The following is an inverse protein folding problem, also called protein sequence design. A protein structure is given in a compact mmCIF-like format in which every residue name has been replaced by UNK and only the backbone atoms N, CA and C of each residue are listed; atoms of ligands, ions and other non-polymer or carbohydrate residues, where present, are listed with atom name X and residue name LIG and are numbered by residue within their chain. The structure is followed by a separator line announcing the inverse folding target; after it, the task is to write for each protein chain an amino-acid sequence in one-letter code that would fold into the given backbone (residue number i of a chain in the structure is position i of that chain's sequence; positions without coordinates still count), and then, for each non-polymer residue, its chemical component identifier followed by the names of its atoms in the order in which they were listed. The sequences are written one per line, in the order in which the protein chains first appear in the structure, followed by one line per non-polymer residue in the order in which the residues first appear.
data_IF_324912038019
#
_entry.id   IF_324912038019
#
_cell.length_a   1.000
_cell.length_b   1.000
_cell.length_c   1.000
_cell.angle_alpha   90.00
_cell.angle_beta   90.00
_cell.angle_gamma   90.00
#
_symmetry.space_group_name_H-M   'P 1'
#
loop_
_entity.id
_entity.type
_entity.pdbx_description
1 polymer ?
#
# COMPACT_ATOMS: atom_id res chain seq x y z
N UNK A 1 21.36 -5.30 -65.38
CA UNK A 1 20.11 -5.05 -66.01
C UNK A 1 19.16 -5.69 -64.34
N UNK A 2 18.45 -4.94 -64.51
CA UNK A 2 17.13 -4.99 -63.14
C UNK A 2 16.30 -6.15 -63.22
N UNK A 3 15.28 -7.19 -61.82
CA UNK A 3 14.27 -7.48 -61.78
C UNK A 3 13.81 -7.85 -60.20
N UNK A 4 13.54 -7.10 -59.56
CA UNK A 4 12.79 -7.74 -58.19
C UNK A 4 11.60 -8.62 -58.74
N UNK A 5 11.43 -9.60 -58.16
CA UNK A 5 10.08 -10.34 -57.34
C UNK A 5 10.09 -11.47 -56.22
N UNK A 6 9.20 -10.81 -55.28
CA UNK A 6 9.10 -11.23 -53.70
C UNK A 6 7.61 -11.96 -54.19
N UNK A 7 7.76 -13.47 -52.96
CA UNK A 7 6.98 -13.95 -52.47
C UNK A 7 5.92 -14.86 -52.57
N UNK A 8 5.96 -16.37 -51.81
CA UNK A 8 5.05 -16.77 -51.17
C UNK A 8 5.82 -17.71 -49.73
N UNK A 9 5.30 -17.15 -48.46
CA UNK A 9 4.92 -18.78 -47.28
C UNK A 9 5.93 -19.88 -47.36
N UNK A 10 5.83 -20.27 -46.24
CA UNK A 10 5.38 -20.47 -44.70
C UNK A 10 5.92 -21.20 -44.14
N UNK A 11 6.46 -21.04 -42.81
CA UNK A 11 6.76 -21.63 -41.65
C UNK A 11 7.51 -23.08 -41.35
N UNK A 12 8.29 -23.12 -40.05
CA UNK A 12 9.07 -24.43 -39.57
C UNK A 12 10.41 -24.38 -39.86
N UNK A 13 11.41 -23.72 -39.79
CA UNK A 13 12.11 -24.63 -38.83
C UNK A 13 13.61 -23.18 -38.54
N UNK A 14 14.13 -23.40 -37.48
CA UNK A 14 15.13 -23.52 -36.46
C UNK A 14 14.82 -22.59 -34.90
N UNK A 15 15.87 -23.02 -33.93
CA UNK A 15 15.41 -23.04 -32.61
C UNK A 15 16.40 -21.56 -31.98
N UNK A 16 16.61 -21.76 -30.58
CA UNK A 16 16.94 -20.34 -29.92
C UNK A 16 18.20 -20.00 -30.42
N UNK A 17 18.61 -18.84 -30.90
CA UNK A 17 19.27 -17.68 -31.28
C UNK A 17 19.69 -17.27 -29.76
N UNK A 18 21.08 -17.46 -29.55
CA UNK A 18 22.01 -17.08 -27.87
C UNK A 18 22.25 -15.72 -28.64
N UNK A 19 22.11 -14.52 -27.90
CA UNK A 19 22.66 -13.40 -28.33
C UNK A 19 23.79 -13.23 -27.34
N UNK A 20 24.95 -13.13 -27.83
CA UNK A 20 26.24 -12.79 -27.72
C UNK A 20 26.83 -11.46 -26.89
N UNK A 21 26.92 -11.24 -25.56
CA UNK A 21 27.63 -9.64 -25.73
C UNK A 21 28.79 -10.07 -25.71
N UNK A 22 29.53 -9.17 -26.56
CA UNK A 22 31.16 -8.41 -26.96
C UNK A 22 31.47 -7.62 -26.11
N UNK A 23 31.85 -6.99 -24.60
CA UNK A 23 32.85 -6.82 -24.08
C UNK A 23 33.85 -5.95 -25.01
N UNK A 24 34.22 -4.84 -25.29
CA UNK A 24 35.53 -4.50 -25.41
C UNK A 24 36.40 -4.25 -23.91
N UNK A 25 37.30 -4.56 -24.39
CA UNK A 25 38.27 -4.72 -23.45
C UNK A 25 38.88 -3.33 -23.37
N UNK A 26 39.29 -2.55 -21.56
CA UNK A 26 39.94 -1.80 -21.94
C UNK A 26 41.58 -1.89 -20.43
N UNK A 27 42.55 -1.50 -21.07
CA UNK A 27 43.75 -1.14 -20.36
C UNK A 27 44.43 -0.15 -20.55
N UNK A 28 45.01 0.21 -20.08
CA UNK A 28 45.30 1.72 -19.64
C UNK A 28 46.34 2.44 -20.17
N UNK A 29 46.45 4.22 -20.12
CA UNK A 29 47.66 4.56 -20.47
C UNK A 29 47.18 5.91 -20.37
N UNK A 30 48.42 7.12 -19.72
CA UNK A 30 48.08 8.01 -19.24
C UNK A 30 48.33 9.30 -20.41
N UNK A 31 47.37 10.85 -20.52
CA UNK A 31 48.25 11.84 -19.95
C UNK A 31 47.31 12.76 -21.25
N UNK A 32 47.29 14.38 -20.62
CA UNK A 32 47.35 15.41 -20.51
C UNK A 32 46.36 15.90 -22.33
N UNK A 33 45.12 16.55 -21.59
CA UNK A 33 44.50 18.26 -21.63
C UNK A 33 43.32 18.50 -21.33
N UNK A 34 42.49 18.71 -20.74
CA UNK A 34 40.99 19.16 -20.88
C UNK A 34 40.61 20.48 -22.10
N UNK A 35 39.92 19.87 -22.76
CA UNK A 35 38.78 20.96 -23.57
C UNK A 35 37.75 21.29 -23.21
N UNK A 36 37.28 22.49 -23.35
CA UNK A 36 36.41 23.62 -22.87
C UNK A 36 34.51 22.95 -23.43
N UNK A 37 33.73 23.02 -23.05
CA UNK A 37 32.68 23.17 -23.35
C UNK A 37 32.21 23.72 -24.44
N UNK A 38 32.12 23.53 -25.32
CA UNK A 38 30.97 23.91 -26.46
C UNK A 38 29.43 24.02 -26.39
N UNK A 39 28.80 24.36 -26.03
CA UNK A 39 27.11 24.61 -26.29
C UNK A 39 27.25 24.82 -27.96
N UNK A 40 26.95 23.82 -28.28
CA UNK A 40 26.00 23.71 -29.94
C UNK A 40 24.14 23.94 -29.61
N UNK A 41 23.56 24.38 -30.47
CA UNK A 41 22.06 24.63 -30.29
C UNK A 41 21.88 24.14 -31.15
N UNK A 42 21.15 23.10 -31.21
CA UNK A 42 20.33 22.25 -32.35
C UNK A 42 18.85 21.88 -31.58
N UNK A 43 17.97 22.53 -31.69
CA UNK A 43 17.01 22.60 -33.28
C UNK A 43 15.94 21.55 -33.10
N UNK A 44 14.55 21.91 -32.54
CA UNK A 44 13.85 21.58 -32.41
C UNK A 44 12.63 20.91 -33.77
N UNK A 45 13.06 19.85 -34.37
CA UNK A 45 12.36 18.93 -35.10
C UNK A 45 10.99 18.65 -34.55
N UNK A 46 9.93 18.78 -35.45
CA UNK A 46 8.32 18.27 -34.88
C UNK A 46 8.22 17.03 -35.62
N UNK A 47 7.74 16.28 -34.33
CA UNK A 47 7.50 15.11 -34.58
C UNK A 47 6.67 14.27 -35.64
N UNK A 48 6.62 14.36 -36.80
CA UNK A 48 5.77 13.72 -38.04
C UNK A 48 6.39 12.25 -38.71
N UNK A 49 7.51 12.03 -38.34
CA UNK A 49 8.05 11.02 -38.98
C UNK A 49 8.99 9.66 -38.15
N UNK A 50 8.70 9.19 -37.19
CA UNK A 50 9.52 8.35 -36.53
C UNK A 50 8.56 7.09 -36.28
N UNK A 51 9.32 5.74 -36.89
CA UNK A 51 8.86 4.51 -36.73
C UNK A 51 7.76 4.19 -35.37
N UNK A 52 6.75 3.58 -35.79
CA UNK A 52 5.44 3.41 -35.21
C UNK A 52 5.73 2.94 -33.85
N UNK A 53 7.12 2.60 -33.20
CA UNK A 53 7.39 1.85 -31.80
C UNK A 53 8.17 2.50 -31.23
N UNK A 54 7.23 3.77 -30.43
CA UNK A 54 7.65 4.63 -29.11
C UNK A 54 6.83 5.79 -29.20
N UNK A 55 5.36 6.02 -28.70
CA UNK A 55 5.23 7.13 -28.09
C UNK A 55 4.58 7.29 -27.07
N UNK A 56 4.79 8.39 -26.08
CA UNK A 56 4.04 7.54 -24.67
C UNK A 56 3.09 9.16 -25.07
N UNK A 57 1.95 8.84 -25.26
CA UNK A 57 0.83 10.43 -25.57
C UNK A 57 0.54 10.36 -24.43
N UNK A 58 0.40 11.97 -23.81
CA UNK A 58 -0.77 12.81 -23.21
C UNK A 58 -1.60 12.78 -23.73
N UNK A 59 -2.86 13.09 -22.81
CA UNK A 59 -4.49 12.81 -23.50
C UNK A 59 -4.60 13.92 -23.08
N UNK A 60 -5.52 15.09 -23.43
CA UNK A 60 -6.17 16.26 -22.94
C UNK A 60 -7.12 16.32 -22.59
N UNK A 61 -8.31 16.78 -22.04
CA UNK A 61 -9.69 16.70 -21.90
C UNK A 61 -10.45 16.89 -23.19
N UNK A 62 -11.95 16.05 -23.22
CA UNK A 62 -12.76 16.61 -24.29
C UNK A 62 -14.20 15.71 -23.90
N UNK A 63 -15.33 16.39 -23.67
CA UNK A 63 -16.05 16.07 -23.51
C UNK A 63 -17.51 15.14 -23.87
N UNK A 64 -18.24 14.40 -23.86
CA UNK A 64 -19.30 13.46 -24.33
C UNK A 64 -20.63 14.52 -24.83
N UNK A 65 -21.28 13.98 -25.91
CA UNK A 65 -23.01 14.69 -26.50
C UNK A 65 -23.09 13.17 -26.50
N UNK A 66 -24.27 12.94 -26.21
CA UNK A 66 -25.47 11.96 -25.59
C UNK A 66 -25.62 10.92 -27.32
N UNK A 67 -26.04 9.58 -26.77
CA UNK A 67 -26.84 8.43 -27.45
C UNK A 67 -27.98 8.35 -26.58
N UNK A 68 -29.48 8.27 -27.44
CA UNK A 68 -30.31 7.85 -27.13
C UNK A 68 -30.84 6.11 -27.37
N UNK A 69 -31.53 6.14 -26.22
CA UNK A 69 -32.62 4.37 -26.54
C UNK A 69 -32.73 3.33 -25.36
N UNK A 70 -34.04 3.58 -24.77
CA UNK A 70 -34.55 3.01 -23.92
C UNK A 70 -34.40 1.42 -23.91
N UNK A 71 -34.23 0.58 -22.89
CA UNK A 71 -35.41 0.13 -21.38
C UNK A 71 -34.42 -0.16 -20.81
N UNK A 72 -34.96 -0.07 -19.71
CA UNK A 72 -35.19 -0.10 -18.17
C UNK A 72 -35.43 -1.61 -17.87
N UNK A 73 -34.35 -1.83 -17.08
CA UNK A 73 -34.33 -3.21 -15.86
C UNK A 73 -33.89 -2.40 -14.52
N UNK A 74 -34.07 -2.49 -13.49
CA UNK A 74 -33.35 -1.87 -11.80
C UNK A 74 -32.06 -2.89 -11.94
N UNK A 75 -30.89 -2.01 -11.96
CA UNK A 75 -29.51 -2.51 -11.68
C UNK A 75 -29.19 -1.75 -10.70
N UNK A 76 -29.38 -1.81 -9.34
CA UNK A 76 -28.79 -1.07 -8.34
C UNK A 76 -27.47 -1.12 -8.01
N UNK A 77 -26.26 0.05 -9.16
CA UNK A 77 -25.26 -0.05 -9.00
C UNK A 77 -24.43 -0.26 -7.69
N UNK A 78 -24.27 -1.16 -6.69
CA UNK A 78 -23.08 -1.21 -5.70
C UNK A 78 -22.19 -0.93 -5.96
N UNK A 79 -21.32 -0.37 -6.23
CA UNK A 79 -19.54 0.19 -6.18
C UNK A 79 -18.80 -0.87 -5.88
N UNK A 80 -19.05 -1.96 -7.30
CA UNK A 80 -18.00 -3.38 -6.63
C UNK A 80 -16.46 -3.09 -6.61
N UNK A 81 -16.18 -3.01 -5.28
CA UNK A 81 -15.11 -4.13 -5.21
C UNK A 81 -14.93 -5.19 -4.89
N UNK A 82 -14.87 -5.98 -6.54
CA UNK A 82 -14.85 -7.61 -6.46
C UNK A 82 -14.21 -7.89 -8.01
N UNK A 83 -13.15 -8.57 -7.75
CA UNK A 83 -12.79 -9.88 -8.89
C UNK A 83 -12.59 -10.95 -7.63
N UNK A 84 -13.65 -11.92 -7.68
CA UNK A 84 -13.07 -13.45 -7.47
C UNK A 84 -12.67 -13.71 -8.82
N UNK A 85 -11.55 -13.84 -9.22
CA UNK A 85 -11.15 -15.02 -10.03
C UNK A 85 -11.15 -16.44 -9.92
N UNK A 86 -12.74 -16.61 -11.37
CA UNK A 86 -12.80 -17.90 -10.98
C UNK A 86 -11.22 -18.60 -11.26
N UNK A 87 -11.00 -19.61 -10.79
CA UNK A 87 -10.01 -20.55 -11.10
C UNK A 87 -10.34 -21.43 -12.24
N UNK A 88 -9.44 -21.44 -13.60
CA UNK A 88 -9.67 -21.67 -15.11
C UNK A 88 -8.74 -21.50 -15.65
N UNK A 89 -7.63 -21.97 -15.88
CA UNK A 89 -6.31 -22.26 -16.56
C UNK A 89 -6.33 -20.81 -18.12
N UNK A 90 -4.93 -20.38 -17.73
CA UNK A 90 -4.59 -19.77 -18.98
C UNK A 90 -3.62 -18.91 -19.34
N UNK A 91 -2.74 -18.08 -19.17
CA UNK A 91 -2.12 -16.84 -19.56
C UNK A 91 -3.00 -15.56 -19.25
N UNK A 92 -2.48 -14.81 -18.24
CA UNK A 92 -3.43 -13.65 -17.87
C UNK A 92 -2.34 -12.32 -17.68
N UNK A 93 -1.63 -11.78 -18.70
CA UNK A 93 -0.67 -10.57 -18.41
C UNK A 93 -2.00 -9.58 -17.75
N UNK A 94 -1.15 -9.34 -16.42
CA UNK A 94 -1.52 -8.44 -15.23
C UNK A 94 -1.75 -6.90 -16.22
N UNK A 95 -2.53 -6.38 -16.39
CA UNK A 95 -2.46 -4.73 -16.63
C UNK A 95 -2.58 -3.98 -15.21
N UNK A 96 -1.76 -2.93 -14.65
CA UNK A 96 -2.12 -2.15 -14.09
C UNK A 96 -3.04 -0.84 -14.45
N UNK A 97 -4.31 -0.95 -13.48
CA UNK A 97 -5.16 0.37 -13.77
C UNK A 97 -4.28 1.19 -13.28
N UNK A 98 -3.73 2.33 -13.75
CA UNK A 98 -3.75 3.78 -13.66
C UNK A 98 -4.34 4.80 -14.62
N UNK A 99 -5.50 5.29 -13.66
CA UNK A 99 -6.15 6.55 -13.55
C UNK A 99 -6.88 6.97 -12.69
N UNK A 100 -7.68 8.06 -12.47
CA UNK A 100 -6.96 9.07 -11.22
C UNK A 100 -7.85 9.49 -10.59
N UNK A 101 -7.22 9.39 -9.02
CA UNK A 101 -8.27 10.09 -7.68
C UNK A 101 -8.67 11.35 -7.40
N UNK A 102 -9.29 12.34 -8.78
CA UNK A 102 -9.99 13.35 -8.74
C UNK A 102 -11.39 13.31 -8.23
N UNK A 103 -11.94 11.92 -8.15
CA UNK A 103 -13.18 12.15 -8.26
C UNK A 103 -13.40 11.58 -6.75
N UNK A 104 -12.68 11.14 -6.00
CA UNK A 104 -12.55 10.79 -4.27
C UNK A 104 -12.75 12.67 -3.48
N UNK A 105 -11.63 12.96 -3.81
CA UNK A 105 -11.30 14.31 -3.56
C UNK A 105 -12.18 15.48 -3.52
N UNK A 106 -12.87 15.21 -4.53
CA UNK A 106 -14.16 15.85 -4.74
C UNK A 106 -15.82 15.85 -3.84
N UNK A 107 -15.44 14.43 -3.41
CA UNK A 107 -16.60 14.02 -2.50
C UNK A 107 -16.16 14.62 -1.03
N UNK A 108 -14.39 14.16 -0.93
CA UNK A 108 -14.15 14.83 0.60
C UNK A 108 -14.43 16.66 0.46
N UNK A 109 -14.43 17.21 -0.07
CA UNK A 109 -14.70 18.47 -0.47
C UNK A 109 -15.77 18.72 -0.39
N UNK A 110 -16.97 18.04 -0.73
CA UNK A 110 -18.46 18.44 -0.37
C UNK A 110 -18.50 18.00 1.15
N UNK A 111 -18.03 17.13 1.41
CA UNK A 111 -18.47 16.99 3.30
C UNK A 111 -18.14 18.12 3.87
N UNK A 112 -16.60 18.13 3.27
CA UNK A 112 -16.15 19.44 4.27
C UNK A 112 -16.56 20.89 4.06
N UNK A 113 -17.49 21.12 3.08
CA UNK A 113 -18.67 22.38 2.94
C UNK A 113 -19.66 22.14 3.79
N UNK A 114 -20.38 21.20 3.48
CA UNK A 114 -21.34 20.61 4.76
C UNK A 114 -21.05 20.80 5.95
N UNK A 115 -19.80 20.48 6.50
CA UNK A 115 -19.38 20.33 7.90
C UNK A 115 -19.11 22.19 8.28
N UNK A 116 -18.65 22.91 7.52
CA UNK A 116 -18.33 23.79 8.12
C UNK A 116 -19.44 24.84 7.62
N UNK A 117 -20.87 24.12 7.40
CA UNK A 117 -21.94 25.05 7.43
C UNK A 117 -22.82 24.80 8.77
N UNK A 118 -23.23 25.74 9.43
CA UNK A 118 -24.16 25.25 10.77
C UNK A 118 -25.50 25.08 10.08
N UNK A 119 -25.75 25.10 8.91
CA UNK A 119 -27.55 25.09 8.15
C UNK A 119 -27.16 24.59 7.26
N UNK A 120 -28.38 23.81 6.98
CA UNK A 120 -28.77 22.49 6.07
C UNK A 120 -28.12 23.46 5.02
N UNK A 121 -27.34 22.56 3.91
CA UNK A 121 -26.99 23.35 2.93
C UNK A 121 -27.06 23.07 1.57
N UNK A 122 -27.75 23.62 0.43
CA UNK A 122 -28.20 23.37 -0.99
C UNK A 122 -27.11 23.20 -1.93
N UNK A 123 -27.31 22.11 -3.38
CA UNK A 123 -26.53 22.00 -4.09
C UNK A 123 -26.06 23.19 -4.92
N UNK A 124 -26.59 24.36 -4.91
CA UNK A 124 -26.56 25.53 -5.43
C UNK A 124 -25.45 25.92 -4.68
N UNK A 125 -25.38 26.13 -3.20
CA UNK A 125 -24.39 26.39 -2.38
C UNK A 125 -22.80 26.17 -2.12
N UNK A 126 -23.05 25.18 -2.34
CA UNK A 126 -22.01 23.75 -2.27
C UNK A 126 -21.14 23.67 -3.54
N UNK A 127 -21.76 24.14 -4.74
CA UNK A 127 -21.37 24.47 -5.99
C UNK A 127 -20.66 25.57 -5.80
N UNK A 128 -21.30 26.35 -5.67
CA UNK A 128 -20.49 28.04 -5.16
C UNK A 128 -19.45 28.28 -4.29
N UNK A 129 -19.46 27.76 -3.36
CA UNK A 129 -18.21 27.17 -2.22
C UNK A 129 -17.48 26.49 -2.96
N UNK A 130 -17.58 25.14 -3.80
CA UNK A 130 -16.68 24.75 -4.04
C UNK A 130 -15.40 25.58 -5.56
N UNK A 131 -16.64 26.08 -5.79
CA UNK A 131 -15.76 27.06 -7.01
C UNK A 131 -14.66 27.90 -6.73
N UNK A 132 -15.29 28.61 -5.31
CA UNK A 132 -14.30 29.49 -4.67
C UNK A 132 -13.38 28.62 -4.00
N UNK A 133 -13.22 27.26 -3.76
CA UNK A 133 -12.23 26.65 -3.78
C UNK A 133 -11.42 26.29 -4.72
N UNK A 134 -11.49 26.23 -6.11
CA UNK A 134 -10.60 26.06 -6.95
C UNK A 134 -11.18 24.73 -7.62
N UNK A 135 -12.20 24.18 -7.25
CA UNK A 135 -13.07 23.51 -8.28
C UNK A 135 -14.11 23.74 -8.94
N UNK A 136 -13.87 23.52 -10.42
CA UNK A 136 -15.15 23.41 -11.60
C UNK A 136 -16.13 22.68 -11.36
N UNK A 137 -17.50 22.53 -10.12
CA UNK A 137 -18.10 21.13 -10.03
C UNK A 137 -18.99 22.08 -9.95
N UNK A 138 -20.35 21.79 -11.10
CA UNK A 138 -21.59 22.99 -11.38
C UNK A 138 -22.89 21.82 -10.16
N UNK A 139 -23.44 22.89 -10.13
CA UNK A 139 -24.82 22.40 -9.30
C UNK A 139 -25.08 20.95 -9.73
N UNK A 140 -25.47 20.49 -10.50
CA UNK A 140 -25.96 19.51 -11.07
C UNK A 140 -24.89 18.30 -10.91
N UNK A 141 -23.68 18.28 -10.84
CA UNK A 141 -22.84 17.19 -10.35
C UNK A 141 -23.09 17.05 -8.94
N UNK A 142 -23.06 18.48 -8.44
CA UNK A 142 -22.91 18.21 -7.15
C UNK A 142 -24.32 17.67 -6.53
N UNK A 143 -25.61 17.66 -6.92
CA UNK A 143 -26.46 17.01 -6.80
C UNK A 143 -26.78 15.74 -7.10
N UNK A 144 -26.05 15.32 -8.06
CA UNK A 144 -25.43 13.80 -8.59
C UNK A 144 -24.32 13.15 -6.95
N UNK A 145 -23.38 13.98 -6.46
CA UNK A 145 -23.17 13.15 -5.61
C UNK A 145 -23.49 13.17 -4.07
N UNK A 146 -24.35 13.98 -4.21
CA UNK A 146 -25.49 14.21 -3.14
C UNK A 146 -26.27 12.78 -2.87
N UNK A 147 -26.91 12.92 -4.07
CA UNK A 147 -27.73 11.68 -3.69
C UNK A 147 -26.88 10.40 -3.26
N UNK A 148 -25.78 9.85 -3.84
CA UNK A 148 -24.69 9.19 -3.58
C UNK A 148 -24.37 8.93 -2.10
N UNK A 149 -24.23 10.30 -1.32
CA UNK A 149 -23.51 10.56 -0.10
C UNK A 149 -25.32 10.07 0.75
N UNK A 150 -25.87 10.52 -0.06
CA UNK A 150 -27.19 10.51 1.31
C UNK A 150 -27.88 8.78 0.50
N UNK A 151 -27.45 7.99 0.07
CA UNK A 151 -26.92 6.49 -0.26
C UNK A 151 -26.21 5.91 0.61
N UNK A 152 -24.95 6.31 0.77
CA UNK A 152 -24.16 6.10 1.90
C UNK A 152 -24.25 6.68 2.96
N UNK A 153 -25.55 7.20 3.43
CA UNK A 153 -25.95 7.18 5.10
C UNK A 153 -25.11 8.14 5.38
N UNK A 154 -24.20 9.43 4.49
CA UNK A 154 -22.85 9.93 4.82
C UNK A 154 -23.69 11.37 5.35
N UNK A 155 -24.57 11.95 4.15
CA UNK A 155 -25.33 12.63 4.74
C UNK A 155 -27.09 12.25 4.74
N UNK A 156 -27.81 13.34 5.06
CA UNK A 156 -28.96 13.20 5.35
C UNK A 156 -29.48 14.54 5.26
N UNK A 157 -30.74 14.54 4.11
CA UNK A 157 -31.80 15.44 3.80
C UNK A 157 -32.49 15.94 5.04
N UNK A 158 -32.36 17.77 5.14
CA UNK A 158 -33.58 18.11 6.00
C UNK A 158 -34.24 19.54 5.37
N UNK A 159 -35.54 18.65 5.32
CA UNK A 159 -36.09 19.49 4.89
C UNK A 159 -36.40 19.72 3.35
N UNK A 160 -36.42 21.03 2.75
CA UNK A 160 -36.41 21.73 1.56
C UNK A 160 -34.76 22.53 1.53
N UNK A 161 -34.22 22.60 3.24
CA UNK A 161 -33.49 23.44 3.24
C UNK A 161 -31.61 22.96 2.85
N UNK A 162 -31.43 21.79 2.87
CA UNK A 162 -30.30 21.58 2.32
C UNK A 162 -29.81 19.89 2.85
N UNK A 163 -28.51 19.26 3.17
CA UNK A 163 -27.68 18.45 3.57
C UNK A 163 -27.34 19.00 4.98
N UNK A 164 -27.50 17.99 5.84
CA UNK A 164 -26.18 17.75 7.15
C UNK A 164 -25.49 16.51 7.11
N UNK A 165 -24.18 16.62 7.69
CA UNK A 165 -23.55 15.78 7.71
C UNK A 165 -24.36 14.35 8.95
N UNK A 166 -24.07 13.32 8.64
CA UNK A 166 -24.76 12.10 9.86
C UNK A 166 -23.25 11.90 10.72
N UNK A 167 -23.91 11.25 12.03
CA UNK A 167 -22.47 10.84 12.77
C UNK A 167 -21.51 9.66 12.20
N UNK A 168 -21.99 9.24 10.78
CA UNK A 168 -21.25 8.21 9.97
C UNK A 168 -20.36 9.41 8.93
N UNK A 169 -21.18 10.36 8.65
CA UNK A 169 -19.91 11.28 7.80
C UNK A 169 -19.37 12.43 8.11
N UNK A 170 -19.76 12.83 9.26
CA UNK A 170 -19.01 13.27 10.86
C UNK A 170 -17.27 12.25 10.83
N UNK A 171 -17.67 10.78 10.91
CA UNK A 171 -16.74 10.37 11.30
C UNK A 171 -15.71 10.00 9.79
N UNK A 172 -16.40 9.83 9.15
CA UNK A 172 -16.01 9.91 7.41
C UNK A 172 -15.00 10.72 6.62
N UNK A 173 -15.49 12.28 7.25
CA UNK A 173 -15.33 13.33 6.56
C UNK A 173 -13.93 13.15 7.83
N UNK A 174 -13.73 13.19 9.22
CA UNK A 174 -12.48 13.23 10.44
C UNK A 174 -11.57 12.21 9.74
N UNK A 175 -12.17 10.91 9.18
CA UNK A 175 -10.76 10.54 8.69
C UNK A 175 -10.38 10.29 7.68
N UNK A 176 -10.90 11.20 6.91
CA UNK A 176 -10.57 12.07 5.02
C UNK A 176 -9.26 13.39 5.74
N UNK A 177 -10.21 13.75 6.29
CA UNK A 177 -8.96 15.09 6.77
C UNK A 177 -8.18 14.81 7.38
N UNK A 178 -7.73 13.98 7.90
CA UNK A 178 -6.56 13.01 8.75
C UNK A 178 -5.62 12.17 7.34
N UNK A 179 -6.63 11.52 6.28
CA UNK A 179 -5.88 11.34 5.37
C UNK A 179 -5.31 12.44 4.08
N UNK A 180 -5.72 14.06 4.51
CA UNK A 180 -5.87 15.00 3.39
C UNK A 180 -4.55 15.96 4.12
N UNK A 181 -4.14 15.54 5.34
CA UNK A 181 -3.25 15.85 5.82
C UNK A 181 -1.47 15.03 6.19
N UNK A 182 -2.32 13.57 5.57
CA UNK A 182 -0.78 12.54 5.40
C UNK A 182 -0.66 13.00 4.00
N UNK A 183 0.60 12.45 3.63
CA UNK A 183 1.25 12.79 2.18
C UNK A 183 0.49 10.88 1.52
N UNK A 184 0.97 10.81 0.67
CA UNK A 184 0.66 9.66 0.11
C UNK A 184 1.56 8.77 1.27
N UNK A 185 0.36 7.33 1.24
CA UNK A 185 1.02 6.40 2.78
C UNK A 185 2.51 6.14 2.64
N UNK A 186 2.85 6.01 1.13
CA UNK A 186 4.32 5.82 0.84
C UNK A 186 5.20 7.04 1.18
N UNK A 187 4.83 8.22 1.37
CA UNK A 187 5.84 9.50 1.90
C UNK A 187 5.74 9.07 3.87
N UNK A 188 4.94 8.84 4.28
CA UNK A 188 4.33 8.56 5.41
C UNK A 188 5.53 7.23 5.71
N UNK A 189 5.74 6.21 5.02
CA UNK A 189 6.63 4.85 5.25
C UNK A 189 7.97 5.43 4.89
N UNK A 190 8.30 5.97 4.19
CA UNK A 190 9.89 6.69 3.74
C UNK A 190 10.08 7.72 4.59
N UNK A 191 9.05 8.61 5.51
CA UNK A 191 9.37 9.30 6.61
C UNK A 191 9.92 8.71 8.03
N UNK A 192 9.55 7.13 7.95
CA UNK A 192 9.36 6.34 9.07
C UNK A 192 10.62 5.68 8.98
N UNK A 193 10.65 5.45 7.82
CA UNK A 193 11.95 4.29 7.56
C UNK A 193 13.15 5.22 7.35
N UNK A 194 13.44 6.60 7.35
CA UNK A 194 14.44 7.51 7.21
C UNK A 194 14.53 7.99 8.37
N UNK A 195 13.95 7.74 9.39
CA UNK A 195 13.65 8.03 10.78
C UNK A 195 14.20 7.33 11.92
N UNK A 196 13.72 5.68 11.58
CA UNK A 196 14.10 4.84 12.08
C UNK A 196 15.72 4.36 12.07
N UNK A 197 16.25 4.49 13.40
CA UNK A 197 17.78 3.70 13.37
C UNK A 197 18.02 2.58 13.89
N UNK A 198 17.22 1.48 13.79
CA UNK A 198 17.39 0.34 14.24
C UNK A 198 18.49 -0.43 13.52
N UNK A 199 19.67 -0.59 14.26
CA UNK A 199 21.18 -1.64 13.98
C UNK A 199 21.02 -2.56 15.42
N UNK A 200 21.12 -3.85 14.86
CA UNK A 200 21.76 -4.71 15.91
C UNK A 200 22.72 -4.37 16.82
N UNK A 201 23.87 -3.48 16.25
CA UNK A 201 25.43 -3.34 16.48
C UNK A 201 24.90 -2.23 17.89
N UNK A 202 24.05 -1.25 17.67
CA UNK A 202 23.89 -0.37 18.14
C UNK A 202 23.22 0.32 19.35
N UNK A 203 23.48 1.22 20.47
CA UNK A 203 22.73 1.27 21.46
C UNK A 203 21.49 2.34 21.43
N UNK A 204 21.16 2.99 20.16
CA UNK A 204 20.16 4.11 19.89
C UNK A 204 19.35 3.61 18.91
N UNK A 205 18.71 2.42 19.38
CA UNK A 205 17.48 1.76 18.46
C UNK A 205 16.45 2.38 18.59
N UNK A 206 15.73 3.25 17.21
CA UNK A 206 14.33 3.74 17.18
C UNK A 206 13.73 2.65 16.07
N UNK A 207 12.49 1.90 16.54
CA UNK A 207 11.72 0.90 15.57
C UNK A 207 10.29 1.90 15.78
N UNK A 208 9.97 1.81 14.30
CA UNK A 208 8.73 1.84 13.62
C UNK A 208 7.48 0.84 14.71
N UNK A 209 6.67 1.11 15.09
CA UNK A 209 5.47 0.40 15.57
C UNK A 209 4.26 0.86 14.87
N UNK A 210 3.47 -0.53 15.60
CA UNK A 210 1.81 0.19 15.18
C UNK A 210 1.25 0.22 16.09
N UNK A 211 0.04 0.94 17.14
CA UNK A 211 -0.46 0.88 18.05
C UNK A 211 -1.54 0.38 17.97
N UNK A 212 -2.17 -0.38 18.88
CA UNK A 212 -3.31 -0.87 19.13
C UNK A 212 -3.94 -0.47 20.81
N UNK A 213 -5.48 0.19 20.87
CA UNK A 213 -6.15 -0.27 21.93
C UNK A 213 -6.73 -1.11 22.33
N UNK A 214 -6.92 -1.15 23.32
CA UNK A 214 -7.14 -2.41 24.02
C UNK A 214 -7.95 -2.03 25.32
N UNK A 215 -9.34 -2.88 25.68
CA UNK A 215 -10.10 -2.86 27.19
C UNK A 215 -9.19 -3.16 28.15
N UNK A 216 -8.66 -2.83 28.91
CA UNK A 216 -8.06 -3.21 30.27
C UNK A 216 -8.68 -4.62 30.58
N UNK A 217 -9.87 -4.68 30.93
CA UNK A 217 -10.64 -6.10 31.47
C UNK A 217 -10.38 -7.32 30.06
N UNK A 218 -9.99 -7.30 29.15
CA UNK A 218 -9.50 -8.04 28.02
C UNK A 218 -7.82 -8.48 27.95
N UNK A 219 -7.15 -7.84 28.63
CA UNK A 219 -5.57 -7.69 28.70
C UNK A 219 -5.00 -8.99 28.78
N UNK A 220 -5.11 -9.68 29.86
CA UNK A 220 -4.66 -11.33 29.99
C UNK A 220 -5.15 -11.82 29.12
N UNK A 221 -6.20 -12.28 28.36
CA UNK A 221 -6.39 -12.78 27.01
C UNK A 221 -6.30 -12.73 25.72
N UNK A 222 -5.86 -11.56 25.77
CA UNK A 222 -5.50 -10.64 24.66
C UNK A 222 -3.71 -11.56 24.42
N UNK A 223 -3.31 -10.93 25.59
CA UNK A 223 -1.75 -11.34 25.62
C UNK A 223 -1.37 -12.79 25.40
N UNK A 224 -2.18 -13.65 25.74
CA UNK A 224 -2.62 -15.19 25.42
C UNK A 224 -2.57 -15.24 24.17
N UNK A 225 -3.41 -14.73 23.54
CA UNK A 225 -3.81 -15.12 22.25
C UNK A 225 -2.86 -14.66 21.10
N UNK A 226 -1.86 -13.46 21.28
CA UNK A 226 -0.64 -12.82 21.07
C UNK A 226 0.32 -13.43 21.17
N UNK A 227 0.48 -14.12 22.19
CA UNK A 227 2.46 -14.84 22.41
C UNK A 227 1.92 -16.22 21.58
N UNK A 228 0.45 -16.88 21.46
CA UNK A 228 0.30 -17.78 20.99
C UNK A 228 0.41 -17.69 19.18
N UNK A 229 0.38 -16.59 18.39
CA UNK A 229 0.35 -15.86 17.46
C UNK A 229 2.00 -15.48 16.80
N UNK A 230 2.73 -15.12 18.17
CA UNK A 230 4.13 -15.11 17.56
C UNK A 230 5.10 -16.19 17.79
N UNK A 231 4.25 -17.12 18.94
CA UNK A 231 5.14 -18.66 18.72
C UNK A 231 4.58 -19.02 17.38
N UNK A 232 3.70 -18.97 16.99
CA UNK A 232 3.73 -19.55 15.06
C UNK A 232 4.30 -18.70 14.20
N UNK A 233 5.10 -17.52 14.70
CA UNK A 233 5.94 -17.02 13.74
C UNK A 233 4.96 -15.93 13.52
N UNK A 234 3.78 -15.97 13.23
CA UNK A 234 3.08 -14.95 12.57
C UNK A 234 3.19 -13.19 13.47
N UNK A 235 4.66 -12.62 13.30
CA UNK A 235 4.56 -11.06 14.39
C UNK A 235 6.08 -10.86 13.40
N UNK A 236 6.45 -9.95 13.51
CA UNK A 236 7.76 -9.02 13.39
C UNK A 236 9.04 -9.03 13.94
N UNK A 237 7.88 -9.17 15.67
CA UNK A 237 9.01 -9.30 17.12
C UNK A 237 8.16 -9.74 17.87
N UNK A 238 8.58 -10.80 19.06
CA UNK A 238 7.77 -10.79 20.24
C UNK A 238 7.94 -9.49 21.53
N UNK A 239 8.26 -8.66 21.10
CA UNK A 239 9.17 -7.41 21.89
C UNK A 239 7.43 -6.15 21.74
N UNK A 240 7.13 -5.99 22.80
CA UNK A 240 6.11 -5.32 22.43
C UNK A 240 5.91 -3.98 23.70
N UNK A 241 5.60 -3.05 23.72
CA UNK A 241 5.15 -1.88 24.39
C UNK A 241 4.06 -2.22 25.06
N UNK A 242 3.81 -1.92 26.49
CA UNK A 242 2.49 -1.71 26.81
C UNK A 242 2.65 -0.37 27.74
N UNK A 243 1.18 0.54 27.89
CA UNK A 243 1.36 1.43 27.92
C UNK A 243 -0.41 1.81 28.76
N UNK A 244 -0.27 2.20 29.67
CA UNK A 244 -1.48 2.68 30.82
C UNK A 244 -2.10 3.50 30.32
N UNK A 245 -3.45 3.86 31.04
CA UNK A 245 -4.12 5.11 30.85
C UNK A 245 -3.68 6.00 31.61
N UNK A 246 -3.65 7.00 30.18
CA UNK A 246 -3.28 8.91 30.83
C UNK A 246 -1.48 8.66 30.39
N UNK A 247 -0.87 7.80 30.24
CA UNK A 247 0.66 7.51 29.47
C UNK A 247 0.37 8.53 27.99
N UNK A 248 1.54 8.11 27.34
CA UNK A 248 1.92 8.94 25.42
C UNK A 248 2.02 7.78 24.96
N UNK A 249 1.62 7.70 24.24
CA UNK A 249 2.24 6.33 22.56
C UNK A 249 1.79 7.47 21.69
N UNK A 250 3.72 7.98 21.21
CA UNK A 250 3.71 9.05 20.48
C UNK A 250 2.98 10.37 20.48
N UNK A 251 1.81 10.44 19.37
CA UNK A 251 0.98 11.53 19.66
C UNK A 251 -0.31 11.19 20.54
N UNK A 252 -0.10 9.76 20.61
CA UNK A 252 -1.81 9.25 21.10
C UNK A 252 -1.65 9.38 22.49
N UNK A 253 -2.68 9.96 23.61
CA UNK A 253 -2.50 9.93 25.32
C UNK A 253 -3.55 8.71 24.90
N UNK A 254 -3.14 7.23 25.90
CA UNK A 254 -4.20 6.76 26.34
C UNK A 254 -5.53 6.74 27.12
N UNK A 255 -6.30 6.39 26.29
CA UNK A 255 -7.85 6.61 27.09
C UNK A 255 -8.63 5.93 28.32
N UNK A 256 -9.00 6.84 29.05
CA UNK A 256 -9.18 5.53 30.67
C UNK A 256 -9.90 4.70 30.28
N UNK A 257 -9.37 3.50 30.78
CA UNK A 257 -10.13 2.32 30.99
C UNK A 257 -9.22 1.51 29.76
N UNK A 258 -8.47 2.23 29.35
CA UNK A 258 -7.63 1.28 27.71
C UNK A 258 -6.31 1.12 28.42
N UNK A 259 -5.94 0.01 27.71
CA UNK A 259 -4.49 -0.59 26.86
C UNK A 259 -3.88 0.17 25.68
N UNK A 260 -2.69 0.47 25.85
CA UNK A 260 -1.94 0.67 24.63
C UNK A 260 -0.80 0.01 24.29
N UNK A 261 -0.94 -0.93 23.10
CA UNK A 261 -0.42 -2.00 22.73
C UNK A 261 0.63 -1.20 22.03
N UNK A 262 1.84 -1.32 21.57
CA UNK A 262 2.99 -1.40 20.33
C UNK A 262 3.46 -2.24 20.29
N UNK A 263 3.21 -2.65 18.66
CA UNK A 263 3.82 -3.95 17.87
C UNK A 263 5.33 -3.34 17.50
N UNK A 264 5.83 -4.13 17.17
CA UNK A 264 7.24 -3.84 15.83
C UNK A 264 6.49 -3.90 14.72
N UNK A 265 6.37 -2.75 13.39
CA UNK A 265 6.33 -2.89 12.00
C UNK A 265 7.42 -3.43 11.40
N UNK A 266 7.18 -4.14 10.28
CA UNK A 266 8.46 -4.80 9.28
C UNK A 266 8.93 -3.37 8.69
N UNK A 267 8.70 -2.21 8.47
CA UNK A 267 9.06 -0.83 8.12
C UNK A 267 10.80 -0.43 9.00
N UNK A 268 10.34 -1.23 10.51
CA UNK A 268 11.76 -1.27 10.58
C UNK A 268 12.80 -1.86 10.10
N UNK A 269 12.74 -2.80 9.13
CA UNK A 269 13.52 -3.83 8.25
C UNK A 269 13.98 -2.83 7.57
N UNK A 270 12.81 -2.21 6.58
CA UNK A 270 13.27 -1.43 5.82
C UNK A 270 14.55 -0.35 5.56
N UNK A 271 13.51 0.07 7.32
CA UNK A 271 15.11 1.33 7.84
C UNK A 271 16.27 0.70 7.91
N UNK A 272 16.40 -0.47 8.54
CA UNK A 272 17.83 -1.16 8.91
C UNK A 272 18.08 -1.55 7.44
N UNK A 273 18.04 -2.14 6.35
CA UNK A 273 18.35 -2.30 5.10
C UNK A 273 18.24 -0.81 4.21
N UNK A 274 18.16 0.19 4.36
CA UNK A 274 18.19 1.54 3.93
C UNK A 274 19.41 1.99 4.85
N UNK A 275 19.79 1.97 6.31
CA UNK A 275 20.60 2.51 6.64
C UNK A 275 22.04 1.49 6.55
N UNK A 276 22.07 0.52 6.09
CA UNK A 276 22.78 -0.75 5.38
C UNK A 276 23.26 -0.39 4.11
N UNK A 277 22.65 0.73 3.64
CA UNK A 277 23.02 1.14 2.27
C UNK A 277 22.23 0.24 1.00
N UNK A 278 21.10 -0.96 1.34
CA UNK A 278 20.60 -1.11 0.08
C UNK A 278 19.29 -0.69 0.33
N UNK A 279 18.70 -0.29 -1.41
CA UNK A 279 17.75 0.09 -1.35
C UNK A 279 16.58 -0.70 -1.72
N UNK A 280 15.67 -0.10 -0.78
CA UNK A 280 14.12 -1.58 -0.59
C UNK A 280 12.67 -0.22 -1.18
N UNK A 281 12.46 -1.01 -1.88
CA UNK A 281 11.09 -0.61 -2.60
C UNK A 281 9.73 -1.65 -1.50
N UNK A 282 8.74 -0.84 -1.29
CA UNK A 282 7.46 -1.28 -1.13
C UNK A 282 6.25 -1.18 -1.82
N UNK A 283 6.75 -2.64 -2.52
CA UNK A 283 5.57 -2.62 -3.56
C UNK A 283 4.02 -3.03 -3.15
N UNK A 284 3.93 -4.01 -2.56
CA UNK A 284 2.03 -5.00 -1.97
C UNK A 284 2.02 -4.83 -0.85
N UNK A 285 0.98 -4.84 0.12
CA UNK A 285 0.44 -5.51 1.10
C UNK A 285 -0.90 -6.64 0.39
N UNK A 286 -1.16 -7.48 1.14
CA UNK A 286 -1.61 -8.91 0.91
C UNK A 286 -1.79 -9.68 2.13
N UNK A 287 -2.87 -10.73 2.22
CA UNK A 287 -3.14 -11.96 2.42
C UNK A 287 -2.63 -13.18 2.09
N UNK A 288 -2.04 -13.38 3.00
CA UNK A 288 -0.90 -15.09 2.42
C UNK A 288 -1.44 -16.31 2.85
N UNK A 289 -2.11 -16.90 2.29
CA UNK A 289 -2.84 -18.05 2.89
C UNK A 289 -1.74 -19.53 3.64
N UNK A 290 -2.37 -19.87 4.75
CA UNK A 290 -1.06 -21.33 5.36
C UNK A 290 -2.20 -22.20 5.33
N UNK A 291 -1.29 -23.12 4.65
CA UNK A 291 -2.46 -24.96 4.64
C UNK A 291 -1.09 -25.14 5.09
N UNK A 292 -1.74 -26.25 6.09
CA UNK A 292 -0.78 -27.49 6.63
C UNK A 292 0.36 -26.92 7.37
N UNK A 293 0.24 -26.18 7.95
CA UNK A 293 1.21 -25.37 8.77
C UNK A 293 2.15 -24.40 8.25
N UNK A 294 1.89 -24.42 6.62
CA UNK A 294 3.11 -23.97 5.27
C UNK A 294 2.58 -22.73 4.50
N UNK A 295 3.40 -21.79 4.33
CA UNK A 295 2.97 -20.73 3.84
C UNK A 295 2.57 -20.95 2.12
N UNK A 296 1.77 -20.82 1.60
CA UNK A 296 1.01 -21.19 -0.03
C UNK A 296 1.36 -19.93 -0.93
N UNK A 297 0.82 -18.81 -0.62
CA UNK A 297 0.46 -18.44 -1.79
C UNK A 297 0.26 -16.55 -1.56
N UNK A 298 0.07 -15.52 -1.94
CA UNK A 298 -0.80 -14.34 -2.25
C UNK A 298 -2.25 -14.45 -2.75
N UNK A 299 -3.42 -14.48 -1.66
CA UNK A 299 -4.90 -14.56 -2.12
C UNK A 299 -5.26 -13.39 -2.68
N UNK A 300 -4.61 -11.97 -2.36
CA UNK A 300 -5.43 -11.01 -2.37
C UNK A 300 -4.04 -9.85 -1.99
N UNK A 301 -4.00 -8.61 -3.23
CA UNK A 301 -2.77 -8.04 -3.00
C UNK A 301 -3.52 -6.43 -3.15
N UNK A 302 -2.87 -5.28 -2.84
CA UNK A 302 -3.21 -3.71 -2.77
C UNK A 302 -1.65 -2.95 -3.13
N UNK A 303 -1.68 -2.68 -4.34
CA UNK A 303 -0.60 -1.98 -4.47
C UNK A 303 -0.15 -0.27 -3.13
N UNK A 304 0.69 -0.22 -2.68
CA UNK A 304 1.24 0.62 -1.93
C UNK A 304 1.43 2.39 -2.76
N UNK A 305 1.82 1.89 -3.95
CA UNK A 305 2.23 2.80 -5.11
C UNK A 305 0.64 3.40 -5.13
N UNK A 306 0.74 4.55 -5.25
CA UNK A 306 -0.62 5.72 -5.49
C UNK A 306 -1.55 5.61 -4.54
N UNK A 307 -1.36 5.01 -3.55
CA UNK A 307 -3.12 4.40 -2.17
C UNK A 307 -2.59 6.14 -1.12
N UNK A 308 -3.36 6.77 -1.12
CA UNK A 308 -3.84 7.20 -0.29
C UNK A 308 -4.41 6.69 1.00
N UNK A 309 -5.10 5.36 1.12
CA UNK A 309 -5.48 4.92 2.80
C UNK A 309 -3.82 4.03 2.39
N UNK A 310 -3.67 3.24 4.07
CA UNK A 310 -2.94 2.09 3.93
C UNK A 310 -3.56 0.96 3.69
N UNK A 311 -2.93 0.35 2.69
CA UNK A 311 -3.38 -0.98 2.53
C UNK A 311 -3.39 -2.11 3.40
N UNK A 312 -2.70 -1.93 4.38
CA UNK A 312 -2.97 -2.92 5.50
C UNK A 312 -4.41 -2.67 6.14
N UNK A 313 -4.57 -1.32 6.75
CA UNK A 313 -5.57 -0.60 7.25
C UNK A 313 -6.92 -1.47 6.16
N UNK A 314 -6.92 -1.46 5.16
CA UNK A 314 -7.96 -2.18 3.92
C UNK A 314 -8.28 -3.54 4.12
N UNK A 315 -7.44 -4.33 4.45
CA UNK A 315 -7.60 -5.63 5.02
C UNK A 315 -7.97 -6.12 6.35
N UNK A 316 -7.64 -5.55 7.35
CA UNK A 316 -8.41 -5.15 8.71
C UNK A 316 -9.41 -4.91 8.22
N UNK A 317 -10.20 -3.86 7.89
CA UNK A 317 -11.19 -3.13 8.12
C UNK A 317 -12.25 -4.38 6.97
N UNK A 318 -11.91 -5.46 6.18
CA UNK A 318 -12.52 -6.29 5.95
C UNK A 318 -12.73 -7.77 6.48
N UNK A 319 -12.09 -7.62 7.48
CA UNK A 319 -11.88 -9.11 8.40
C UNK A 319 -11.38 -10.54 7.61
N UNK A 320 -10.25 -9.69 6.50
CA UNK A 320 -9.78 -11.03 5.73
C UNK A 320 -8.82 -12.11 6.12
N UNK A 321 -8.35 -11.33 7.33
CA UNK A 321 -7.58 -12.63 8.09
C UNK A 321 -8.37 -13.72 9.01
N UNK A 322 -7.37 -14.77 9.08
CA UNK A 322 -7.87 -15.99 10.09
C UNK A 322 -6.52 -16.63 10.54
N UNK A 323 -5.78 -15.47 11.67
CA UNK A 323 -4.31 -15.72 12.11
C UNK A 323 -5.01 -16.75 13.08
N UNK A 324 -5.77 -16.38 14.11
CA UNK A 324 -6.15 -17.62 15.24
C UNK A 324 -6.63 -19.00 14.72
N UNK A 325 -7.07 -19.51 13.19
CA UNK A 325 -7.02 -20.69 12.80
C UNK A 325 -6.37 -21.11 12.58
N UNK A 326 -4.95 -20.30 11.36
CA UNK A 326 -3.54 -20.41 11.20
C UNK A 326 -2.85 -20.97 12.28
N UNK A 327 -2.70 -20.86 13.48
CA UNK A 327 -2.26 -20.97 14.86
C UNK A 327 -2.76 -21.96 15.53
N UNK A 328 -4.28 -22.29 15.63
CA UNK A 328 -4.83 -23.51 15.74
C UNK A 328 -4.37 -24.85 15.22
N UNK A 329 -4.93 -24.77 13.90
CA UNK A 329 -5.02 -25.91 12.69
C UNK A 329 -3.89 -26.04 11.82
N UNK A 330 -2.74 -24.94 11.92
CA UNK A 330 -1.89 -25.16 10.43
C UNK A 330 -2.50 -24.52 9.09
N UNK A 331 -3.81 -23.78 9.46
CA UNK A 331 -4.64 -23.36 7.80
C UNK A 331 -5.66 -22.26 8.25
N UNK A 332 -4.97 -21.11 7.99
CA UNK A 332 -5.59 -20.03 7.68
C UNK A 332 -5.18 -18.89 6.79
N UNK A 333 -5.41 -17.56 7.16
CA UNK A 333 -4.93 -16.51 6.38
C UNK A 333 -4.28 -15.57 7.14
N UNK A 334 -3.07 -14.74 7.14
CA UNK A 334 -2.55 -13.93 7.27
C UNK A 334 -2.06 -12.83 6.87
N UNK A 335 -1.77 -11.44 7.28
CA UNK A 335 -1.43 -10.32 6.62
C UNK A 335 0.03 -9.73 6.60
N UNK A 336 0.56 -10.03 5.25
CA UNK A 336 2.14 -9.69 4.65
C UNK A 336 2.02 -8.66 4.02
N UNK A 337 3.25 -8.39 3.88
CA UNK A 337 3.78 -7.23 3.03
C UNK A 337 4.90 -8.26 1.94
N UNK A 338 5.16 -7.20 0.69
CA UNK A 338 6.28 -7.53 -0.47
C UNK A 338 7.09 -6.17 -0.40
N UNK A 339 8.65 -6.61 -0.07
CA UNK A 339 9.26 -5.65 -0.81
C UNK A 339 10.27 -6.17 -2.10
N UNK A 340 11.25 -5.35 -2.67
CA UNK A 340 11.87 -5.55 -3.92
C UNK A 340 13.16 -4.78 -3.47
N UNK A 341 14.27 -5.70 -3.60
CA UNK A 341 15.82 -5.11 -3.51
C UNK A 341 16.15 -5.73 -4.50
N UNK A 342 17.64 -4.71 -5.03
CA UNK A 342 18.25 -5.50 -5.99
C UNK A 342 18.71 -6.05 -5.62
N UNK A 343 19.28 -7.16 -7.28
CA UNK A 343 19.73 -8.58 -7.00
C UNK A 343 21.28 -8.81 -6.66
N UNK A 344 22.14 -7.78 -6.54
CA UNK A 344 23.37 -7.19 -6.07
C UNK A 344 23.20 -7.13 -4.77
N UNK A 345 22.42 -7.11 -4.40
CA UNK A 345 22.50 -6.56 -2.52
C UNK A 345 21.95 -7.57 -1.50
N UNK A 346 21.25 -9.34 -2.49
CA UNK A 346 20.76 -10.41 -1.56
C UNK A 346 21.57 -10.72 -0.81
N UNK A 347 23.23 -10.94 -0.55
CA UNK A 347 23.89 -11.62 0.24
C UNK A 347 24.18 -10.31 1.53
N UNK A 348 24.45 -9.36 1.43
CA UNK A 348 23.93 -8.24 2.12
C UNK A 348 23.13 -7.66 2.70
N UNK A 349 21.89 -8.05 2.51
CA UNK A 349 20.48 -8.38 3.13
C UNK A 349 20.12 -9.46 3.59
N UNK A 350 20.29 -10.72 3.37
CA UNK A 350 20.46 -11.82 4.24
C UNK A 350 21.29 -11.43 5.75
N UNK A 351 22.49 -11.21 5.43
CA UNK A 351 23.54 -10.99 6.90
C UNK A 351 22.64 -9.97 7.54
N UNK A 352 22.33 -9.32 7.51
CA UNK A 352 21.82 -7.66 8.27
C UNK A 352 20.04 -8.31 8.34
N UNK A 353 19.32 -9.31 7.85
CA UNK A 353 18.24 -9.62 8.21
C UNK A 353 18.81 -11.06 9.40
N UNK A 354 19.37 -11.92 9.20
CA UNK A 354 20.22 -12.67 10.19
C UNK A 354 20.36 -11.75 11.58
N UNK A 355 21.02 -10.66 11.68
CA UNK A 355 21.22 -9.94 12.69
C UNK A 355 20.35 -9.50 13.21
N UNK A 356 18.52 -9.31 12.46
CA UNK A 356 17.71 -8.52 12.83
C UNK A 356 17.11 -9.30 13.53
N UNK A 357 16.92 -10.62 12.95
CA UNK A 357 16.55 -11.91 13.87
C UNK A 357 17.35 -12.05 14.91
N UNK A 358 18.16 -12.20 15.20
CA UNK A 358 18.98 -12.26 16.14
C UNK A 358 18.93 -11.22 17.92
N UNK A 359 18.38 -10.42 17.09
CA UNK A 359 17.90 -9.01 18.07
C UNK A 359 16.75 -9.37 18.38
N UNK A 360 15.84 -10.58 17.69
CA UNK A 360 14.49 -10.28 18.39
C UNK A 360 13.65 -9.75 17.33
N UNK A 361 13.82 -9.39 15.90
CA UNK A 361 13.26 -8.78 14.49
C UNK A 361 13.43 -9.62 13.72
N UNK A 362 12.26 -10.64 13.95
CA UNK A 362 12.45 -12.09 12.84
C UNK A 362 11.07 -11.87 12.10
N UNK A 363 10.92 -12.13 10.95
CA UNK A 363 9.80 -11.53 10.40
C UNK A 363 9.55 -11.60 8.82
N UNK A 364 10.79 -12.55 8.27
CA UNK A 364 11.00 -13.16 6.76
C UNK A 364 10.37 -14.36 6.84
N UNK A 365 9.23 -13.80 5.83
CA UNK A 365 8.30 -15.28 5.03
C UNK A 365 9.08 -16.30 4.30
N UNK A 366 9.50 -15.49 2.94
CA UNK A 366 10.22 -15.91 2.17
C UNK A 366 10.68 -14.81 1.19
N UNK A 367 11.73 -15.07 1.03
CA UNK A 367 12.25 -14.81 -0.50
C UNK A 367 12.62 -14.87 -1.47
N UNK A 368 12.21 -14.68 -2.67
CA UNK A 368 12.37 -15.22 -3.96
C UNK A 368 13.71 -15.13 -4.62
N UNK A 369 13.75 -16.10 -5.52
CA UNK A 369 14.86 -15.78 -7.01
C UNK A 369 14.78 -15.00 -8.01
N UNK A 370 15.62 -14.27 -8.19
CA UNK A 370 16.24 -12.88 -8.97
C UNK A 370 14.91 -12.77 -10.35
N UNK A 371 14.11 -11.90 -9.90
CA UNK A 371 13.19 -11.91 -11.07
C UNK A 371 11.56 -13.15 -10.96
N UNK A 372 11.96 -14.06 -9.99
CA UNK A 372 10.54 -14.87 -9.85
C UNK A 372 9.69 -14.25 -8.71
N UNK A 373 8.45 -14.70 -9.00
CA UNK A 373 7.29 -14.30 -8.19
C UNK A 373 7.41 -14.43 -6.90
N UNK A 374 7.24 -13.54 -5.90
CA UNK A 374 7.41 -14.41 -4.47
C UNK A 374 5.66 -14.67 -4.27
N UNK A 375 5.61 -16.34 -3.59
CA UNK A 375 3.86 -16.74 -3.45
C UNK A 375 2.96 -16.23 -4.26
N UNK A 376 3.72 -16.11 -6.22
CA UNK A 376 2.28 -15.84 -6.69
C UNK A 376 2.37 -14.45 -6.77
N UNK A 377 3.09 -13.32 -5.84
CA UNK A 377 3.39 -11.95 -5.93
C UNK A 377 4.54 -11.79 -7.13
N UNK A 378 3.82 -10.45 -8.16
CA UNK A 378 5.29 -10.44 -9.23
C UNK A 378 6.30 -9.45 -8.23
N UNK A 379 7.35 -9.55 -8.90
CA UNK A 379 8.65 -8.96 -8.72
C UNK A 379 9.22 -8.64 -9.91
N UNK A 380 9.76 -7.19 -9.94
CA UNK A 380 10.25 -6.60 -10.79
C UNK A 380 11.61 -7.16 -11.59
N UNK A 381 11.66 -7.50 -12.69
CA UNK A 381 13.04 -7.91 -13.40
C UNK A 381 14.37 -7.06 -12.89
N UNK A 382 15.24 -8.09 -12.43
CA UNK A 382 16.43 -7.51 -11.51
C UNK A 382 16.43 -7.14 -10.38
N UNK A 383 15.60 -7.60 -9.64
CA UNK A 383 15.03 -7.14 -8.18
C UNK A 383 14.53 -8.83 -7.62
N UNK A 384 14.96 -9.40 -6.59
CA UNK A 384 14.11 -10.18 -5.31
C UNK A 384 13.52 -9.67 -4.78
N UNK A 385 12.24 -10.53 -4.17
CA UNK A 385 11.14 -10.13 -3.74
C UNK A 385 11.59 -10.74 -2.36
N UNK A 386 11.23 -9.90 -1.12
CA UNK A 386 11.01 -10.27 0.03
C UNK A 386 9.36 -10.03 0.78
N UNK A 387 9.18 -11.10 1.38
CA UNK A 387 7.96 -11.20 2.12
C UNK A 387 8.20 -11.39 3.54
N UNK A 388 7.49 -10.39 3.86
CA UNK A 388 7.29 -9.95 5.78
C UNK A 388 6.11 -10.10 6.23
N UNK A 389 6.08 -11.28 7.74
CA UNK A 389 4.99 -10.97 8.01
C UNK A 389 4.80 -9.49 8.58
N UNK A 390 3.28 -9.16 8.61
CA UNK A 390 2.36 -8.47 9.57
C UNK A 390 2.64 -8.14 10.36
N UNK A 391 3.30 -6.72 11.22
CA UNK A 391 3.19 -6.71 12.38
C UNK A 391 2.13 -6.48 13.38
N UNK A 392 0.55 -6.48 12.68
CA UNK A 392 -0.26 -6.26 13.30
C UNK A 392 -1.21 -7.92 13.42
N UNK A 393 -0.45 -8.85 12.89
CA UNK A 393 -1.08 -9.91 12.96
C UNK A 393 -1.13 -10.59 14.23
N UNK A 394 -0.72 -10.53 15.34
CA UNK A 394 -1.02 -11.04 16.58
C UNK A 394 -2.20 -10.41 16.75
N UNK A 395 -2.36 -8.91 16.93
CA UNK A 395 -3.35 -8.26 17.48
C UNK A 395 -4.36 -8.91 16.67
N UNK A 396 -4.50 -8.86 15.19
CA UNK A 396 -5.64 -9.65 14.77
C UNK A 396 -5.97 -10.53 15.16
N UNK A 397 -5.35 -11.68 15.72
CA UNK A 397 -5.86 -13.25 15.99
C UNK A 397 -6.56 -13.04 17.16
N UNK A 398 -6.34 -11.76 18.16
CA UNK A 398 -6.98 -11.73 19.35
C UNK A 398 -8.59 -10.68 18.78
N UNK A 399 -8.45 -9.92 17.97
CA UNK A 399 -10.01 -9.61 17.27
C UNK A 399 -10.76 -10.53 16.87
N UNK A 400 -10.14 -11.51 16.32
CA UNK A 400 -10.90 -12.64 15.81
C UNK A 400 -11.20 -13.67 16.66
N UNK A 401 -11.15 -13.70 18.03
CA UNK A 401 -11.46 -14.09 19.21
C UNK A 401 -12.69 -13.14 19.93
N UNK A 402 -12.73 -12.20 18.96
CA UNK A 402 -13.87 -11.29 20.11
C UNK A 402 -13.80 -9.93 20.72
N UNK A 403 -12.33 -10.07 21.00
CA UNK A 403 -11.61 -9.17 21.65
C UNK A 403 -12.12 -7.52 20.85
N UNK A 404 -12.33 -6.30 21.28
CA UNK A 404 -12.69 -5.49 20.15
C UNK A 404 -11.14 -4.50 20.76
N UNK A 405 -10.33 -4.26 19.60
CA UNK A 405 -9.46 -3.58 19.54
C UNK A 405 -9.36 -2.65 18.90
N UNK A 406 -8.89 -1.23 18.99
CA UNK A 406 -8.65 -0.69 17.86
C UNK A 406 -7.59 -0.33 17.22
N UNK A 407 -6.73 -0.63 15.93
CA UNK A 407 -5.30 -0.46 15.60
C UNK A 407 -5.25 0.44 14.81
N UNK A 408 -3.78 1.19 14.65
CA UNK A 408 -3.59 2.15 13.88
C UNK A 408 -1.89 1.40 13.22
N UNK A 409 -1.92 1.33 12.27
CA UNK A 409 -0.90 0.66 11.50
C UNK A 409 0.38 1.76 11.50
N UNK A 410 1.35 1.78 10.98
CA UNK A 410 2.78 3.00 11.01
C UNK A 410 2.52 4.29 12.02
N UNK A 411 2.11 3.79 13.19
CA UNK A 411 1.87 5.21 14.42
C UNK A 411 2.79 6.08 14.65
N UNK A 412 3.96 5.48 15.04
CA UNK A 412 4.76 5.88 15.44
C UNK A 412 6.17 5.30 15.60
N UNK A 413 7.44 5.80 16.48
CA UNK A 413 8.95 5.89 16.58
C UNK A 413 8.30 5.34 18.09
N UNK A 414 9.37 4.04 18.55
CA UNK A 414 9.53 3.94 19.59
C UNK A 414 11.01 3.64 20.22
N UNK A 415 11.74 3.49 21.52
CA UNK A 415 13.22 3.35 21.96
C UNK A 415 12.82 1.73 22.03
N UNK A 416 13.41 0.88 21.28
CA UNK A 416 13.37 -0.98 21.19
C UNK A 416 13.56 -1.05 22.66
N UNK A 417 14.36 -0.40 23.16
CA UNK A 417 14.92 -0.89 25.04
C UNK A 417 13.96 -1.28 26.00
N UNK A 418 12.92 -0.50 25.42
CA UNK A 418 11.47 0.13 26.60
C UNK A 418 10.51 -0.99 25.86
N UNK A 419 10.81 -1.39 25.16
CA UNK A 419 10.21 -2.89 24.45
C UNK A 419 11.04 -4.33 25.21
N UNK A 420 9.50 -4.98 26.25
CA UNK A 420 9.68 -6.43 26.79
C UNK A 420 9.01 -7.46 25.79
N UNK A 421 9.79 -8.23 26.03
CA UNK A 421 9.51 -9.88 25.38
C UNK A 421 7.96 -10.58 25.92
N UNK A 422 7.19 -10.53 25.68
CA UNK A 422 6.15 -11.23 25.84
C UNK A 422 6.42 -12.90 25.95
N UNK A 423 6.44 -13.18 27.06
CA UNK A 423 6.64 -14.98 27.18
C UNK A 423 5.67 -15.78 27.52
#
# INVERSE_FOLDING_TARGET
MAGLHYRSATISDFGPLYVRFVCPAFEPSISARAPRAEIVPGGFEPPSQAPKACRIDHYPTGLPTPLSGLQRHLQVYLHKIYMRFPVRDKEIEMKPLTKPHSSQRRLIEILRVINASDKPIGARAISDELSNRGYEVGERAVRYNLKIMDELGFTKKEGYSGRILTPLGKRELSDALVDDRIGFVNTRIEEYMYRSSFDPDSEDNRVVVNTSLLDKRDYEKALEIMIRAFDAGFAVSRRVLIQDEGEEMGALQIPRGFLGISTVCSITIDGMLLLGGIPINTTFAGVVEVKDGSLSHFTDLIAYAGSSLDPMRVFMSRKTTKVSEAVRTGSGCVLANLREIPVAAVDQARDLLDRAKDAGIDGLMKMSGPGEPNMGCPVGAGKVGIAFCGGVNAVMAAEELGIAIRTMPISSLQDYSRMKELR
#
